data_IF_419845456607
#
_entry.id   IF_419845456607
#
_cell.length_a   1.000
_cell.length_b   1.000
_cell.length_c   1.000
_cell.angle_alpha   90.00
_cell.angle_beta   90.00
_cell.angle_gamma   90.00
#
_symmetry.space_group_name_H-M   'P 1'
#
loop_
_entity.id
_entity.type
_entity.pdbx_description
1 polymer ?
#
# COMPACT_ATOMS: atom_id res chain seq x y z
N UNK A 1 -13.29 4.21 -10.53
CA UNK A 1 -12.79 5.11 -11.23
C UNK A 1 -13.51 6.83 -11.01
N UNK A 2 -15.23 6.37 -10.63
CA UNK A 2 -16.25 7.65 -10.16
C UNK A 2 -15.11 8.29 -8.74
N UNK A 3 -14.74 7.85 -8.02
CA UNK A 3 -14.24 8.31 -6.66
C UNK A 3 -13.30 9.23 -6.43
N UNK A 4 -12.30 8.61 -7.36
CA UNK A 4 -11.11 9.77 -8.10
C UNK A 4 -11.20 10.71 -8.79
N UNK A 5 -12.39 10.91 -9.74
CA UNK A 5 -12.66 11.96 -10.43
C UNK A 5 -13.25 12.96 -9.24
N UNK A 6 -13.98 12.35 -8.59
CA UNK A 6 -14.91 13.28 -7.53
C UNK A 6 -14.04 13.95 -7.03
N UNK A 7 -12.66 13.12 -6.16
CA UNK A 7 -12.16 13.11 -4.81
C UNK A 7 -11.15 14.63 -5.75
N UNK A 8 -10.79 14.52 -6.55
CA UNK A 8 -9.78 15.24 -7.32
C UNK A 8 -10.48 16.52 -8.04
N UNK A 9 -11.38 16.84 -8.36
CA UNK A 9 -12.38 17.81 -8.25
C UNK A 9 -12.47 18.59 -7.31
N UNK A 10 -13.10 18.23 -5.89
CA UNK A 10 -13.51 18.40 -5.44
C UNK A 10 -12.34 19.32 -4.57
N UNK A 11 -11.00 18.24 -4.48
CA UNK A 11 -10.23 18.95 -3.83
C UNK A 11 -8.81 19.72 -4.48
N UNK A 12 -9.45 20.10 -6.16
CA UNK A 12 -8.45 20.56 -7.18
C UNK A 12 -7.43 19.94 -7.05
N UNK A 13 -7.26 18.66 -6.95
CA UNK A 13 -5.76 17.99 -6.99
C UNK A 13 -5.52 17.24 -7.97
N UNK A 14 -4.02 17.10 -8.62
CA UNK A 14 -4.12 16.12 -9.33
C UNK A 14 -4.79 14.65 -9.26
N UNK A 15 -5.10 13.80 -10.80
CA UNK A 15 -5.72 12.65 -10.34
C UNK A 15 -5.36 11.71 -9.33
N UNK A 16 -3.70 11.75 -10.09
CA UNK A 16 -2.47 10.67 -9.17
C UNK A 16 -2.86 10.68 -7.75
N UNK A 17 -3.36 11.75 -7.10
CA UNK A 17 -3.19 12.40 -5.53
C UNK A 17 -3.94 11.45 -5.21
N UNK A 18 -5.64 10.80 -6.14
CA UNK A 18 -6.53 10.13 -5.51
C UNK A 18 -6.34 8.86 -6.24
N UNK A 19 -5.72 8.78 -6.81
CA UNK A 19 -5.33 7.04 -7.90
C UNK A 19 -4.81 6.35 -6.58
N UNK A 20 -3.73 6.92 -6.95
CA UNK A 20 -2.59 6.08 -5.64
C UNK A 20 -2.90 5.81 -4.46
N UNK A 21 -3.28 6.20 -3.66
CA UNK A 21 -4.49 6.38 -2.29
C UNK A 21 -5.93 5.28 -2.61
N UNK A 22 -6.15 5.11 -3.97
CA UNK A 22 -7.79 4.21 -4.25
C UNK A 22 -7.30 2.91 -4.68
N UNK A 23 -5.61 3.01 -5.24
CA UNK A 23 -4.90 1.89 -5.66
C UNK A 23 -4.29 0.95 -4.15
N UNK A 24 -4.21 2.00 -3.45
CA UNK A 24 -3.73 1.54 -1.61
C UNK A 24 -4.32 1.16 -1.13
N UNK A 25 -5.84 1.17 -1.43
CA UNK A 25 -6.77 1.02 -0.45
C UNK A 25 -7.40 -0.03 -0.52
N UNK A 26 -7.46 -0.32 -2.60
CA UNK A 26 -8.33 -1.80 -2.78
C UNK A 26 -7.17 -2.89 -2.21
N UNK A 27 -6.05 -2.54 -2.71
CA UNK A 27 -4.98 -3.61 -2.28
C UNK A 27 -4.98 -3.81 -0.68
N UNK A 28 -5.36 -2.85 0.36
CA UNK A 28 -5.49 -3.21 1.35
C UNK A 28 -6.96 -4.06 1.70
N UNK A 29 -7.85 -3.31 1.32
CA UNK A 29 -9.30 -3.74 0.95
C UNK A 29 -9.26 -5.49 0.73
N UNK A 30 -8.63 -5.67 -0.53
CA UNK A 30 -8.42 -7.01 -0.76
C UNK A 30 -6.92 -8.43 0.37
N UNK A 31 -6.61 -7.01 0.81
CA UNK A 31 -5.33 -8.14 1.36
C UNK A 31 -4.37 -9.11 1.23
N UNK A 32 -4.11 -10.15 2.12
CA UNK A 32 -3.17 -11.01 1.47
C UNK A 32 -4.23 -12.30 0.95
N UNK A 33 -5.93 -12.35 1.28
CA UNK A 33 -6.52 -13.09 0.24
C UNK A 33 -6.22 -14.09 -0.82
N UNK A 34 -6.29 -12.94 -1.83
CA UNK A 34 -5.54 -13.07 -3.45
C UNK A 34 -4.42 -13.55 -3.56
N UNK A 35 -4.07 -14.16 -4.30
CA UNK A 35 -2.95 -14.63 -5.14
C UNK A 35 -3.51 -15.13 -6.79
N UNK A 36 -2.37 -14.37 -7.43
CA UNK A 36 -2.66 -14.41 -8.99
C UNK A 36 -1.57 -14.89 -9.57
N UNK A 37 -2.17 -15.92 -10.10
CA UNK A 37 -1.60 -17.02 -10.61
C UNK A 37 -1.19 -16.86 -12.00
N UNK A 38 -0.08 -16.33 -12.79
CA UNK A 38 0.14 -16.11 -14.30
C UNK A 38 1.05 -17.24 -14.83
N UNK A 39 1.33 -18.43 -15.18
CA UNK A 39 1.48 -19.47 -15.67
C UNK A 39 3.05 -19.91 -14.64
N UNK A 40 2.29 -19.61 -13.35
CA UNK A 40 3.54 -20.25 -12.05
C UNK A 40 3.88 -18.50 -11.13
N UNK A 41 3.60 -18.10 -11.90
CA UNK A 41 4.27 -16.62 -11.22
C UNK A 41 3.07 -16.03 -10.37
N UNK A 42 3.22 -16.51 -9.02
CA UNK A 42 2.43 -16.21 -8.15
C UNK A 42 2.84 -15.26 -7.62
N UNK A 43 1.91 -14.11 -7.34
CA UNK A 43 2.24 -12.52 -6.95
C UNK A 43 1.23 -12.21 -6.24
N UNK A 44 1.20 -11.64 -5.17
CA UNK A 44 0.01 -10.89 -3.60
C UNK A 44 -0.15 -9.74 -4.54
N UNK A 45 -1.14 -8.99 -3.87
CA UNK A 45 -1.68 -7.69 -4.70
C UNK A 45 -1.13 -6.59 -3.95
N UNK A 46 -0.38 -6.47 -3.26
CA UNK A 46 0.13 -5.64 -2.70
C UNK A 46 1.13 -4.37 -3.57
N UNK A 47 0.70 -3.07 -3.28
CA UNK A 47 1.48 -1.86 -3.89
C UNK A 47 2.22 -1.25 -2.60
N UNK A 48 3.18 -0.74 -4.02
CA UNK A 48 4.22 0.34 -3.29
C UNK A 48 4.24 1.54 -3.88
N UNK A 49 3.68 2.22 -3.66
CA UNK A 49 3.58 3.81 -4.48
C UNK A 49 3.65 5.39 -4.15
N UNK A 50 4.02 5.48 -4.72
CA UNK A 50 5.22 7.16 -4.50
C UNK A 50 4.58 8.05 -5.26
N UNK A 51 4.12 9.12 -4.69
CA UNK A 51 3.44 10.49 -5.39
C UNK A 51 4.04 11.70 -5.17
N UNK A 52 4.82 11.78 -6.14
CA UNK A 52 5.47 13.07 -6.39
C UNK A 52 4.89 14.13 -6.55
N UNK A 53 5.57 15.77 -5.51
CA UNK A 53 4.40 16.47 -5.49
C UNK A 53 5.03 17.50 -4.69
N UNK A 54 4.91 18.90 -4.89
CA UNK A 54 5.41 19.95 -3.75
C UNK A 54 3.95 19.81 -2.39
N UNK A 55 4.67 20.56 -1.39
CA UNK A 55 4.20 20.67 -0.46
C UNK A 55 2.45 21.21 -0.49
N UNK A 56 2.82 22.22 -1.44
CA UNK A 56 1.33 22.83 -1.94
C UNK A 56 0.92 22.19 -2.70
N UNK A 57 1.09 20.87 -3.22
CA UNK A 57 0.11 20.43 -4.30
C UNK A 57 -0.93 19.52 -3.68
N UNK A 58 -1.44 19.98 -2.92
CA UNK A 58 -2.40 18.95 -2.20
C UNK A 58 -2.74 17.54 -2.14
N UNK A 59 -1.72 16.90 -1.62
CA UNK A 59 -1.63 15.24 -1.70
C UNK A 59 -2.32 14.93 -0.52
N UNK A 60 -2.45 15.11 0.47
CA UNK A 60 -3.25 14.73 1.86
C UNK A 60 -4.41 14.73 1.61
N UNK A 61 -5.02 15.94 1.21
CA UNK A 61 -6.64 16.14 1.19
C UNK A 61 -7.46 15.11 0.31
N UNK A 62 -6.93 13.98 -0.74
CA UNK A 62 -7.41 13.45 -1.94
C UNK A 62 -7.49 12.26 -1.11
N UNK A 63 -5.97 11.94 -0.41
CA UNK A 63 -5.86 10.57 0.09
C UNK A 63 -6.67 10.23 1.66
N UNK A 64 -6.96 11.51 2.60
CA UNK A 64 -7.71 11.40 3.55
C UNK A 64 -9.23 11.55 3.09
N UNK A 65 -9.99 11.58 1.85
CA UNK A 65 -11.09 11.80 1.70
C UNK A 65 -11.05 10.47 0.92
N UNK A 66 -10.13 9.86 -0.26
CA UNK A 66 -10.28 8.12 -0.13
C UNK A 66 -10.13 7.31 0.45
N UNK A 67 -9.31 7.46 1.87
CA UNK A 67 -9.12 6.63 2.92
C UNK A 67 -10.17 6.37 4.22
N UNK A 68 -11.13 7.44 3.76
CA UNK A 68 -12.47 7.23 4.91
C UNK A 68 -12.56 6.44 5.04
N UNK A 69 -13.47 5.52 4.30
CA UNK A 69 -13.47 3.50 4.40
C UNK A 69 -12.37 2.66 4.95
N UNK A 70 -11.31 3.41 4.89
CA UNK A 70 -10.51 2.31 5.57
C UNK A 70 -10.40 3.00 7.55
N UNK A 71 -10.42 4.45 7.55
CA UNK A 71 -10.63 4.76 8.72
C UNK A 71 -11.95 4.39 9.66
N UNK A 72 -12.95 3.97 9.03
CA UNK A 72 -14.14 2.98 9.69
C UNK A 72 -13.70 1.67 10.07
N UNK A 73 -13.05 1.03 8.89
CA UNK A 73 -12.62 0.03 9.11
C UNK A 73 -11.92 -0.38 10.28
N UNK A 74 -10.80 0.04 10.42
CA UNK A 74 -9.24 0.43 11.77
C UNK A 74 -9.97 0.96 12.99
N UNK A 75 -11.21 1.86 12.98
CA UNK A 75 -11.93 2.24 14.15
C UNK A 75 -12.83 1.02 14.55
N UNK A 76 -13.24 0.31 13.99
CA UNK A 76 -14.19 -0.87 14.15
C UNK A 76 -13.32 -2.12 14.87
N UNK A 77 -11.88 -2.41 14.27
CA UNK A 77 -11.08 -2.89 14.44
C UNK A 77 -10.47 -2.80 16.12
N UNK A 78 -10.33 -1.83 16.24
CA UNK A 78 -10.05 -0.94 17.45
C UNK A 78 -10.95 -0.78 18.92
N UNK A 79 -12.19 -1.07 18.12
CA UNK A 79 -13.29 -0.89 19.39
C UNK A 79 -13.39 -2.55 19.42
N UNK A 80 -13.32 -3.66 18.73
CA UNK A 80 -13.52 -4.66 18.78
C UNK A 80 -12.29 -5.18 20.11
N UNK A 81 -11.00 -4.73 19.48
CA UNK A 81 -9.30 -5.13 20.43
C UNK A 81 -9.86 -4.25 21.49
N UNK A 82 -10.36 -2.83 21.98
CA UNK A 82 -10.87 -2.53 22.91
C UNK A 82 -11.49 -3.33 24.00
N UNK A 83 -12.78 -3.63 23.66
CA UNK A 83 -13.44 -4.91 23.74
C UNK A 83 -13.57 -6.10 24.67
N UNK A 84 -12.14 -6.64 23.88
CA UNK A 84 -11.31 -8.10 24.14
C UNK A 84 -10.49 -7.48 25.36
N UNK A 85 -9.96 -6.73 25.11
CA UNK A 85 -8.79 -5.91 25.86
C UNK A 85 -9.75 -6.25 27.92
N UNK A 86 -10.39 -5.12 27.57
CA UNK A 86 -11.69 -5.36 29.09
C UNK A 86 -11.83 -6.67 29.75
N UNK A 87 -12.20 -7.74 28.64
CA UNK A 87 -13.07 -8.65 28.96
C UNK A 87 -11.85 -9.16 29.86
N UNK A 88 -10.53 -9.46 29.11
CA UNK A 88 -9.25 -10.26 29.75
C UNK A 88 -8.87 -9.48 30.73
N UNK A 89 -9.01 -8.26 30.94
CA UNK A 89 -8.38 -7.74 32.00
C UNK A 89 -9.85 -7.84 33.59
N UNK A 90 -10.90 -8.05 33.24
CA UNK A 90 -11.72 -8.06 34.61
C UNK A 90 -11.44 -9.49 34.85
N UNK A 91 -10.91 -10.64 33.88
CA UNK A 91 -10.86 -12.36 34.12
C UNK A 91 -9.66 -12.23 34.90
N UNK A 92 -8.49 -11.58 34.58
CA UNK A 92 -7.23 -11.62 35.48
C UNK A 92 -7.30 -11.46 36.68
N UNK A 93 -8.09 -10.30 37.14
CA UNK A 93 -8.41 -9.57 38.40
C UNK A 93 -9.18 -10.78 39.05
N UNK A 94 -9.73 -11.60 38.89
CA UNK A 94 -10.20 -12.79 38.97
C UNK A 94 -9.34 -14.24 38.98
N UNK A 95 -7.85 -14.03 38.63
CA UNK A 95 -6.83 -15.19 38.78
C UNK A 95 -7.25 -15.63 37.80
N UNK A 96 -7.55 -15.58 36.78
CA UNK A 96 -7.31 -16.35 35.30
C UNK A 96 -6.63 -15.40 34.52
N UNK A 97 -5.49 -16.54 34.12
CA UNK A 97 -4.41 -15.78 33.39
C UNK A 97 -4.60 -15.69 32.00
N UNK A 98 -5.57 -15.47 30.79
CA UNK A 98 -5.71 -15.60 29.74
C UNK A 98 -4.27 -14.67 29.25
N UNK A 99 -4.37 -15.01 28.10
CA UNK A 99 -3.39 -14.25 27.20
C UNK A 99 -3.81 -13.05 26.35
N UNK A 100 -3.26 -12.21 26.35
CA UNK A 100 -3.56 -11.00 25.58
C UNK A 100 -4.12 -10.94 24.17
N UNK A 101 -5.14 -10.06 23.97
CA UNK A 101 -5.96 -10.51 22.75
C UNK A 101 -4.62 -9.65 22.03
N UNK A 102 -4.50 -10.37 20.59
CA UNK A 102 -3.40 -9.75 19.81
C UNK A 102 -4.25 -7.83 18.91
N UNK A 103 -3.67 -7.09 18.64
CA UNK A 103 -3.94 -6.17 18.00
C UNK A 103 -4.23 -6.30 17.15
N UNK A 104 -5.55 -5.71 16.32
CA UNK A 104 -6.01 -5.73 14.87
C UNK A 104 -5.98 -4.40 14.52
N UNK A 105 -5.39 -4.19 13.22
CA UNK A 105 -5.68 -2.87 12.32
C UNK A 105 -4.80 -3.16 11.06
N UNK A 106 -5.75 -2.03 10.13
CA UNK A 106 -5.07 -2.54 8.48
C UNK A 106 -3.98 -0.99 8.23
N UNK A 107 -4.38 0.02 9.00
CA UNK A 107 -3.39 0.91 8.87
C UNK A 107 -2.22 1.41 9.39
N UNK A 108 -0.99 1.79 8.99
CA UNK A 108 0.18 2.45 10.19
C UNK A 108 0.55 3.42 9.20
N UNK A 109 0.95 4.42 10.36
CA UNK A 109 1.57 5.55 9.64
C UNK A 109 2.88 6.09 10.38
N UNK A 110 3.04 5.38 11.29
CA UNK A 110 3.96 5.79 12.49
C UNK A 110 4.22 4.53 13.36
N UNK A 111 5.67 3.78 12.69
CA UNK A 111 6.26 2.87 13.82
C UNK A 111 7.31 2.57 13.96
N UNK A 112 7.84 1.68 15.14
CA UNK A 112 9.09 1.51 14.77
C UNK A 112 9.57 0.09 13.79
N UNK A 113 10.47 -0.24 13.16
CA UNK A 113 10.53 -1.79 12.95
C UNK A 113 9.88 -2.87 13.44
N UNK A 114 10.16 -2.69 14.90
CA UNK A 114 9.68 -3.83 15.86
C UNK A 114 7.67 -3.56 15.62
N UNK A 115 7.32 -3.01 16.09
CA UNK A 115 6.02 -2.06 16.29
C UNK A 115 5.14 -2.89 15.03
N UNK A 116 5.93 -2.21 13.94
CA UNK A 116 5.17 -2.95 12.44
C UNK A 116 5.15 -4.63 12.14
N UNK A 117 6.39 -4.88 12.70
CA UNK A 117 6.64 -6.41 12.51
C UNK A 117 5.69 -7.38 13.34
N UNK A 118 5.41 -6.65 14.59
CA UNK A 118 4.37 -7.08 15.42
C UNK A 118 3.45 -7.12 14.72
N UNK A 119 2.64 -5.84 14.62
CA UNK A 119 1.22 -5.67 13.71
C UNK A 119 0.96 -6.53 12.73
N UNK A 120 1.93 -6.89 12.08
CA UNK A 120 2.46 -7.84 11.20
C UNK A 120 1.84 -9.52 11.27
N UNK A 121 2.59 -9.86 12.41
CA UNK A 121 2.39 -11.29 13.27
C UNK A 121 1.39 -11.08 13.51
N UNK A 122 0.47 -10.51 14.12
CA UNK A 122 -0.99 -10.15 14.68
C UNK A 122 -2.13 -10.08 13.35
N UNK A 123 -1.66 -9.30 12.63
CA UNK A 123 -2.87 -9.01 11.46
C UNK A 123 -2.29 -10.25 9.97
N UNK A 124 -2.98 -11.22 9.93
CA UNK A 124 -2.70 -11.82 8.48
C UNK A 124 -3.28 -11.59 7.02
N UNK A 125 -4.02 -10.43 7.54
CA UNK A 125 -4.88 -9.63 6.32
C UNK A 125 -3.65 -8.47 5.68
N UNK A 126 -2.96 -8.13 6.91
CA UNK A 126 -2.12 -7.31 6.27
C UNK A 126 -1.95 -5.35 6.54
N UNK A 127 -0.88 -5.01 5.93
CA UNK A 127 -0.94 -3.41 6.55
C UNK A 127 -0.84 -2.63 5.16
N UNK A 128 -1.52 -1.87 5.28
CA UNK A 128 -1.34 -0.22 4.71
C UNK A 128 -0.12 0.75 5.23
N UNK A 129 0.52 0.94 4.94
CA UNK A 129 1.46 2.33 5.65
C UNK A 129 1.07 3.26 4.75
N UNK A 130 0.44 4.18 5.37
CA UNK A 130 0.13 5.34 4.59
C UNK A 130 0.19 7.10 5.49
N UNK A 131 1.83 6.73 5.47
CA UNK A 131 2.82 7.71 5.96
C UNK A 131 2.68 9.08 5.06
N UNK A 132 2.22 9.99 5.19
CA UNK A 132 2.12 11.16 4.14
C UNK A 132 3.39 11.30 3.70
N UNK A 133 4.85 11.95 4.30
CA UNK A 133 6.33 11.74 3.99
C UNK A 133 6.78 10.66 3.97
N UNK A 134 7.28 10.14 2.56
CA UNK A 134 8.57 8.84 2.47
C UNK A 134 9.94 9.42 2.91
N UNK A 135 9.91 10.41 2.77
CA UNK A 135 11.50 10.57 3.50
C UNK A 135 11.43 10.47 4.73
N UNK A 136 10.30 10.78 5.50
CA UNK A 136 10.28 10.49 7.26
C UNK A 136 10.51 8.78 7.31
N UNK A 137 10.33 8.34 6.63
CA UNK A 137 10.26 6.83 7.18
C UNK A 137 11.71 6.62 6.27
N UNK A 138 12.33 6.95 5.34
CA UNK A 138 13.54 6.55 4.44
C UNK A 138 14.48 7.53 5.59
N UNK A 139 14.39 8.40 6.31
CA UNK A 139 15.06 8.34 7.34
C UNK A 139 15.20 7.99 8.45
N UNK A 140 14.45 6.89 8.94
CA UNK A 140 14.69 6.43 10.22
C UNK A 140 14.87 4.82 9.62
N UNK A 141 14.95 4.59 8.68
CA UNK A 141 16.05 3.43 8.07
C UNK A 141 17.52 3.61 8.21
N UNK A 142 17.70 5.17 8.31
CA UNK A 142 19.26 5.41 8.63
C UNK A 142 19.18 5.36 9.64
N UNK A 143 18.63 6.00 10.75
CA UNK A 143 18.65 6.13 12.17
C UNK A 143 18.88 4.75 13.21
N UNK A 144 17.80 4.30 12.94
CA UNK A 144 18.03 2.36 13.58
C UNK A 144 19.55 1.72 12.72
N UNK A 145 20.03 1.94 12.32
CA UNK A 145 21.33 1.56 12.55
C UNK A 145 21.60 -0.07 11.62
N UNK A 146 20.61 -0.63 11.53
CA UNK A 146 20.60 -1.88 11.34
C UNK A 146 20.59 -2.18 9.58
N UNK A 147 21.58 -2.50 8.98
CA UNK A 147 21.58 -3.09 7.56
C UNK A 147 20.27 -4.19 7.65
N UNK A 148 19.59 -4.75 8.51
CA UNK A 148 18.56 -6.00 8.43
C UNK A 148 17.29 -5.19 8.01
N UNK A 149 17.44 -3.30 8.00
CA UNK A 149 15.68 -3.41 8.31
C UNK A 149 15.48 -2.45 6.72
N UNK A 150 16.24 -2.14 5.75
CA UNK A 150 15.88 -2.08 4.35
C UNK A 150 15.80 -3.94 3.90
N UNK A 151 16.61 -4.65 3.95
CA UNK A 151 16.53 -6.40 3.75
C UNK A 151 15.07 -6.74 4.17
N UNK A 152 14.50 -6.56 5.64
CA UNK A 152 13.56 -6.50 6.07
C UNK A 152 11.97 -6.30 5.22
N UNK A 153 12.29 -4.98 4.74
CA UNK A 153 11.25 -4.17 3.61
C UNK A 153 11.63 -4.36 2.39
N UNK A 154 12.16 -4.80 1.97
CA UNK A 154 12.39 -5.85 0.92
C UNK A 154 11.28 -7.57 0.54
N UNK A 155 11.70 -7.90 1.82
CA UNK A 155 11.01 -9.16 2.21
C UNK A 155 9.95 -8.64 2.40
N UNK A 156 9.02 -7.93 2.77
CA UNK A 156 7.87 -7.07 2.85
C UNK A 156 7.20 -6.72 1.70
N UNK A 157 7.83 -6.35 0.66
CA UNK A 157 7.43 -5.97 -0.67
C UNK A 157 7.15 -6.84 -1.55
N UNK A 158 8.15 -8.14 -1.42
CA UNK A 158 8.03 -9.24 -1.99
C UNK A 158 7.54 -10.40 -1.60
N UNK A 159 6.36 -10.03 -0.46
CA UNK A 159 5.21 -10.98 0.72
C UNK A 159 6.25 -12.25 0.86
N UNK A 160 7.82 -11.62 0.99
CA UNK A 160 8.71 -13.15 1.13
C UNK A 160 8.42 -13.58 3.04
N UNK A 161 8.54 -14.97 3.46
CA UNK A 161 8.95 -14.78 4.44
C UNK A 161 9.60 -14.54 5.21
N UNK A 162 9.94 -13.74 6.96
CA UNK A 162 11.53 -13.37 6.91
C UNK A 162 11.09 -13.48 8.84
N UNK A 163 12.34 -14.00 9.52
CA UNK A 163 12.56 -13.69 10.72
C UNK A 163 13.17 -12.76 11.43
N UNK A 164 12.88 -12.47 12.44
CA UNK A 164 13.46 -11.21 13.56
C UNK A 164 13.64 -12.28 14.37
N UNK A 165 15.28 -12.29 14.96
CA UNK A 165 15.74 -12.58 16.12
C UNK A 165 16.16 -11.43 17.01
N UNK A 166 15.82 -10.72 18.02
CA UNK A 166 16.31 -9.64 19.09
C UNK A 166 16.20 -9.72 20.26
N UNK A 167 17.29 -9.16 20.67
CA UNK A 167 17.42 -9.75 22.69
C UNK A 167 16.18 -9.11 22.85
N UNK A 168 15.89 -9.76 23.49
CA UNK A 168 15.22 -9.49 24.41
C UNK A 168 12.88 -9.42 24.22
N UNK A 169 13.16 -9.89 22.56
CA UNK A 169 12.15 -10.10 21.93
C UNK A 169 11.51 -11.68 21.23
N UNK A 170 12.61 -12.35 21.11
CA UNK A 170 12.63 -13.28 20.95
C UNK A 170 12.89 -13.58 19.30
N UNK A 171 12.63 -15.08 18.79
CA UNK A 171 12.27 -15.48 17.52
C UNK A 171 10.57 -15.12 17.31
N UNK A 172 10.45 -13.84 16.08
CA UNK A 172 10.02 -14.04 15.48
C UNK A 172 9.41 -14.25 13.82
N UNK A 173 8.24 -14.60 13.70
CA UNK A 173 8.45 -15.77 12.25
C UNK A 173 7.04 -14.98 11.53
N UNK A 174 7.33 -14.16 10.45
CA UNK A 174 6.02 -13.51 9.80
C UNK A 174 6.19 -14.31 8.48
N UNK A 175 4.92 -15.28 8.55
CA UNK A 175 4.85 -16.27 7.25
C UNK A 175 4.18 -16.02 6.00
N UNK A 176 3.57 -14.75 6.30
CA UNK A 176 2.78 -14.65 4.68
C UNK A 176 2.61 -12.84 4.84
N UNK A 177 3.71 -12.11 5.13
CA UNK A 177 3.42 -10.82 5.04
C UNK A 177 2.59 -9.91 3.86
N UNK A 178 1.83 -9.32 3.95
CA UNK A 178 1.85 -8.37 2.86
C UNK A 178 1.32 -7.33 3.61
N UNK A 179 2.32 -6.02 2.65
CA UNK A 179 2.72 -4.53 3.15
C UNK A 179 2.59 -3.77 2.02
N UNK A 180 1.57 -3.14 2.26
CA UNK A 180 1.21 -1.74 0.59
C UNK A 180 1.69 -1.15 1.35
N UNK A 181 2.14 0.19 0.47
CA UNK A 181 2.69 1.43 1.07
C UNK A 181 2.69 2.42 -0.08
N UNK A 182 2.06 3.79 0.45
CA UNK A 182 1.32 4.77 -0.22
C UNK A 182 2.37 5.98 0.43
N UNK A 183 3.20 6.72 -0.23
CA UNK A 183 3.35 7.92 0.22
C UNK A 183 3.83 8.85 -0.67
N UNK A 184 3.70 10.14 0.03
CA UNK A 184 4.01 11.47 -0.90
C UNK A 184 5.89 11.40 -0.89
N UNK A 185 6.22 12.12 -1.44
CA UNK A 185 7.76 12.86 -2.00
C UNK A 185 7.64 14.11 -2.58
N UNK A 186 8.70 15.22 -1.79
CA UNK A 186 8.86 16.49 -2.26
C UNK A 186 9.65 16.15 -3.68
N UNK A 187 9.26 16.53 -4.93
CA UNK A 187 10.63 17.21 -6.10
C UNK A 187 11.93 17.45 -5.74
N UNK A 188 12.02 17.87 -5.10
CA UNK A 188 13.51 18.53 -4.04
C UNK A 188 14.21 17.37 -3.64
N UNK A 189 13.75 16.54 -2.87
CA UNK A 189 13.70 15.38 -2.32
C UNK A 189 13.96 13.81 -2.66
N UNK A 190 13.40 14.04 -4.11
CA UNK A 190 13.97 12.83 -5.14
C UNK A 190 15.48 12.54 -5.86
N UNK A 191 16.26 13.52 -5.65
CA UNK A 191 17.19 13.50 -6.31
C UNK A 191 18.27 13.01 -4.72
N UNK A 192 17.83 13.98 -3.65
CA UNK A 192 18.84 13.17 -2.56
C UNK A 192 18.55 11.45 -2.20
N UNK A 193 17.19 11.46 -2.59
CA UNK A 193 16.49 9.79 -2.29
C UNK A 193 17.35 8.68 -3.23
N UNK A 194 17.21 9.40 -4.62
CA UNK A 194 17.26 8.33 -5.87
C UNK A 194 18.85 8.51 -5.57
N UNK A 195 19.90 9.01 -5.80
CA UNK A 195 21.28 9.10 -5.49
C UNK A 195 22.05 8.71 -4.21
N UNK A 196 20.93 7.82 -3.21
CA UNK A 196 21.24 6.91 -2.21
C UNK A 196 21.79 5.56 -2.99
N UNK A 197 23.44 5.41 -3.33
CA UNK A 197 23.94 4.25 -3.62
C UNK A 197 23.54 2.88 -2.83
N UNK A 198 23.22 2.76 -1.48
CA UNK A 198 22.55 1.73 -0.72
C UNK A 198 21.11 1.16 -1.55
N UNK A 199 20.04 2.64 -1.44
CA UNK A 199 18.77 2.24 -1.81
C UNK A 199 18.38 1.89 -3.63
N UNK A 200 19.89 2.85 -4.07
CA UNK A 200 19.93 2.12 -6.04
C UNK A 200 20.35 0.41 -5.69
N UNK A 201 21.40 0.33 -5.32
CA UNK A 201 22.24 -0.83 -5.40
C UNK A 201 21.13 -2.06 -4.89
N UNK A 202 20.09 -1.99 -3.93
CA UNK A 202 19.11 -2.79 -3.28
C UNK A 202 17.73 -2.81 -4.38
N UNK A 203 17.88 -2.27 -5.01
CA UNK A 203 16.83 -1.97 -5.86
C UNK A 203 15.17 -1.50 -5.06
N UNK A 204 15.41 -1.07 -3.97
CA UNK A 204 14.33 -0.51 -2.77
C UNK A 204 13.62 0.32 -3.76
N UNK A 205 14.14 1.11 -4.75
CA UNK A 205 12.96 2.77 -5.23
C UNK A 205 12.50 2.06 -6.44
N UNK A 206 12.64 0.82 -7.32
CA UNK A 206 12.41 0.26 -8.35
C UNK A 206 10.77 -0.24 -7.58
N UNK A 207 11.11 -0.29 -6.50
CA UNK A 207 9.50 -1.19 -6.03
C UNK A 207 8.44 -0.11 -5.75
N UNK A 208 8.89 1.03 -6.17
CA UNK A 208 7.23 1.85 -6.06
C UNK A 208 7.36 2.05 -7.52
N UNK A 209 5.66 1.83 -7.87
CA UNK A 209 4.97 2.91 -8.74
C UNK A 209 5.27 4.12 -8.13
N UNK A 210 6.02 5.00 -9.64
CA UNK A 210 5.73 6.43 -9.32
C UNK A 210 4.83 7.06 -10.30
N UNK A 211 3.79 7.94 -9.28
CA UNK A 211 2.86 8.66 -10.01
C UNK A 211 3.61 10.60 -10.08
N UNK A 212 3.73 10.69 -10.77
CA UNK A 212 3.93 12.01 -11.22
C UNK A 212 3.23 12.90 -12.35
N UNK A 213 2.23 13.33 -11.48
CA UNK A 213 1.70 14.32 -12.38
C UNK A 213 2.25 15.50 -13.15
N UNK A 214 2.23 15.50 -14.53
CA UNK A 214 2.60 16.05 -15.49
C UNK A 214 2.03 17.57 -15.57
N UNK A 215 0.60 17.67 -15.32
CA UNK A 215 -0.14 18.98 -14.65
C UNK A 215 -0.78 19.24 -13.62
N UNK A 216 -0.57 19.96 -12.98
CA UNK A 216 -1.13 20.61 -11.53
C UNK A 216 -2.56 21.22 -11.99
N UNK A 217 -3.72 20.44 -11.43
CA UNK A 217 -5.19 21.97 -11.77
C UNK A 217 -4.28 23.57 -11.47
N UNK A 218 -4.99 23.92 -12.04
CA UNK A 218 -4.97 26.02 -11.34
C UNK A 218 -5.80 25.74 -10.35
N UNK A 219 -5.59 26.12 -8.94
CA UNK A 219 -6.07 26.35 -8.40
C UNK A 219 -6.65 27.84 -7.42
N UNK A 220 -8.01 28.74 -7.35
CA UNK A 220 -8.36 29.70 -7.41
C UNK A 220 -9.30 29.71 -6.25
N UNK A 221 -8.68 30.90 -5.43
CA UNK A 221 -9.64 30.87 -4.05
C UNK A 221 -11.48 31.21 -4.43
N UNK A 222 -11.71 31.77 -5.59
CA UNK A 222 -13.33 31.23 -5.79
C UNK A 222 -13.33 30.18 -6.09
N UNK A 223 -12.75 29.60 -7.03
CA UNK A 223 -13.29 27.84 -6.84
C UNK A 223 -13.69 27.11 -5.17
N UNK A 224 -12.83 27.37 -4.17
CA UNK A 224 -12.23 27.05 -2.73
C UNK A 224 -13.63 27.04 -2.12
N UNK A 225 -14.10 28.93 -2.75
CA UNK A 225 -15.74 28.59 -2.15
C UNK A 225 -16.95 28.31 -2.50
N UNK A 226 -16.91 27.84 -3.83
CA UNK A 226 -17.71 27.28 -4.72
C UNK A 226 -17.91 25.79 -3.69
N UNK A 227 -19.20 25.23 -3.24
CA UNK A 227 -19.82 24.50 -2.73
C UNK A 227 -19.85 23.13 -4.32
N UNK A 228 -18.68 22.62 -4.45
CA UNK A 228 -18.41 21.59 -5.13
C UNK A 228 -19.36 20.49 -4.93
N UNK A 229 -20.76 20.41 -5.49
CA UNK A 229 -21.24 19.15 -5.23
C UNK A 229 -21.00 17.96 -5.85
N UNK A 230 -21.03 17.26 -4.53
CA UNK A 230 -19.64 15.68 -4.65
C UNK A 230 -21.12 14.91 -5.22
N UNK A 231 -20.87 14.00 -6.15
CA UNK A 231 -21.37 12.94 -6.34
C UNK A 231 -21.65 11.76 -4.86
N UNK A 232 -22.60 12.25 -4.39
CA UNK A 232 -23.04 11.29 -2.77
C UNK A 232 -23.04 9.86 -3.08
N UNK A 233 -23.14 9.58 -4.43
CA UNK A 233 -23.00 7.64 -4.84
C UNK A 233 -22.39 7.58 -5.41
N UNK A 234 -21.30 8.06 -5.58
CA UNK A 234 -20.02 7.80 -5.74
C UNK A 234 -18.55 7.67 -4.73
N UNK A 235 -19.27 8.69 -3.54
CA UNK A 235 -18.82 8.33 -2.39
C UNK A 235 -19.42 7.03 -1.34
N UNK A 236 -20.57 6.92 -1.48
CA UNK A 236 -21.35 5.63 -1.03
C UNK A 236 -20.84 4.34 -1.79
N UNK A 237 -20.53 4.47 -2.87
CA UNK A 237 -20.33 3.27 -3.68
C UNK A 237 -18.93 2.64 -3.26
N UNK A 238 -17.97 3.83 -3.16
CA UNK A 238 -16.49 3.33 -2.85
C UNK A 238 -16.29 3.09 -1.19
N UNK A 239 -17.31 3.29 -0.32
CA UNK A 239 -17.51 3.20 1.19
C UNK A 239 -18.06 2.11 1.02
N UNK A 240 -18.81 1.78 0.04
CA UNK A 240 -19.57 0.11 0.31
C UNK A 240 -18.18 -0.88 -0.84
N UNK A 241 -18.04 -0.65 -1.65
CA UNK A 241 -17.19 -1.77 -2.20
C UNK A 241 -15.78 -1.44 -1.67
N UNK A 242 -15.35 -1.07 -0.22
CA UNK A 242 -14.01 -1.16 0.07
C UNK A 242 -14.19 -2.11 1.37
N UNK A 243 -15.52 -1.93 2.02
CA UNK A 243 -16.11 -2.33 3.32
C UNK A 243 -16.36 -4.29 2.71
N UNK A 244 -17.34 -4.27 1.73
CA UNK A 244 -17.06 -5.84 0.86
C UNK A 244 -16.82 -5.96 0.74
N UNK A 245 -15.52 -5.76 -0.10
CA UNK A 245 -14.28 -5.96 -0.55
C UNK A 245 -13.47 -6.83 0.99
N UNK A 246 -13.48 -5.44 1.92
CA UNK A 246 -12.86 -6.12 3.03
C UNK A 246 -13.23 -7.15 4.00
N UNK A 247 -14.78 -7.49 4.25
CA UNK A 247 -15.41 -8.30 4.84
C UNK A 247 -15.33 -9.77 3.68
N UNK A 248 -15.95 -9.78 2.61
CA UNK A 248 -16.73 -10.82 1.72
C UNK A 248 -15.65 -11.10 0.80
N UNK A 249 -14.00 -11.06 0.45
CA UNK A 249 -13.26 -11.48 -0.06
C UNK A 249 -12.20 -12.42 0.33
N UNK A 250 -13.36 -14.01 -0.20
CA UNK A 250 -12.54 -14.95 0.35
C UNK A 250 -11.36 -15.46 -0.35
N UNK A 251 -10.37 -16.10 0.35
CA UNK A 251 -8.98 -16.48 0.11
C UNK A 251 -8.85 -17.20 -1.08
N UNK A 252 -8.25 -17.17 -1.88
CA UNK A 252 -8.37 -17.98 -3.17
C UNK A 252 -7.26 -17.43 -4.26
N UNK A 253 -7.01 -18.20 -5.45
CA UNK A 253 -6.30 -17.74 -6.76
C UNK A 253 -6.72 -17.45 -7.75
N UNK A 254 -6.77 -16.45 -8.13
CA UNK A 254 -7.51 -16.05 -9.64
C UNK A 254 -6.03 -16.49 -10.59
N UNK A 255 -6.50 -16.86 -11.14
CA UNK A 255 -5.62 -17.62 -12.63
C UNK A 255 -5.86 -16.22 -14.00
N UNK A 256 -4.74 -15.99 -14.62
CA UNK A 256 -5.05 -15.35 -15.67
C UNK A 256 -5.51 -16.22 -16.70
N UNK A 257 -6.68 -15.71 -17.47
CA UNK A 257 -7.12 -16.30 -18.83
C UNK A 257 -6.13 -16.40 -19.87
N UNK A 258 -6.10 -16.98 -20.82
CA UNK A 258 -5.20 -17.42 -22.02
C UNK A 258 -5.42 -15.95 -23.02
N UNK A 259 -6.41 -15.11 -22.99
CA UNK A 259 -6.41 -13.78 -23.61
C UNK A 259 -5.90 -12.82 -23.05
N UNK A 260 -5.64 -12.99 -21.47
CA UNK A 260 -4.93 -11.82 -20.42
C UNK A 260 -3.62 -12.11 -20.81
N UNK A 261 -3.33 -13.50 -20.54
CA UNK A 261 -1.93 -13.84 -20.69
C UNK A 261 -1.27 -13.52 -22.00
N UNK A 262 -1.90 -13.52 -23.35
CA UNK A 262 -1.26 -13.21 -24.56
C UNK A 262 -0.95 -11.22 -24.46
N UNK A 263 -2.15 -10.77 -24.24
CA UNK A 263 -1.46 -9.24 -23.89
C UNK A 263 -0.07 -9.52 -22.77
N UNK A 264 -0.61 -9.92 -21.60
CA UNK A 264 0.71 -10.06 -20.91
C UNK A 264 2.28 -10.07 -21.66
N UNK A 265 1.86 -11.43 -22.16
CA UNK A 265 3.51 -11.35 -23.09
C UNK A 265 3.84 -10.82 -23.97
N UNK A 266 2.96 -10.03 -24.50
CA UNK A 266 3.33 -8.84 -25.87
C UNK A 266 4.06 -7.87 -25.02
N UNK A 267 3.35 -7.14 -23.70
CA UNK A 267 3.85 -6.42 -22.71
C UNK A 267 4.91 -6.62 -22.21
N UNK A 268 5.59 -8.06 -21.67
CA UNK A 268 7.08 -8.64 -21.85
C UNK A 268 7.99 -8.37 -22.52
N UNK A 269 7.17 -9.25 -23.67
CA UNK A 269 8.69 -8.90 -24.88
C UNK A 269 8.62 -7.21 -24.85
N UNK A 270 8.06 -6.20 -25.06
CA UNK A 270 8.63 -4.92 -25.19
C UNK A 270 9.48 -4.27 -24.05
N UNK A 271 8.84 -5.19 -22.58
CA UNK A 271 9.92 -4.81 -21.75
C UNK A 271 11.30 -5.37 -21.89
N UNK A 272 11.21 -6.43 -22.17
CA UNK A 272 13.04 -7.04 -22.11
C UNK A 272 13.50 -6.31 -23.78
N UNK A 273 12.92 -5.87 -24.28
CA UNK A 273 13.39 -5.09 -25.50
C UNK A 273 13.90 -4.02 -25.07
N UNK A 274 13.28 -3.25 -24.36
CA UNK A 274 13.71 -1.87 -23.51
C UNK A 274 14.73 -2.13 -22.33
N UNK A 275 14.62 -3.17 -21.87
CA UNK A 275 15.76 -3.61 -21.15
C UNK A 275 16.65 -4.00 -21.63
N UNK A 276 16.76 -4.34 -22.83
CA UNK A 276 18.57 -4.69 -23.21
C UNK A 276 18.69 -3.37 -23.85
N UNK A 277 17.67 -2.34 -23.78
CA UNK A 277 18.35 -0.93 -24.59
C UNK A 277 18.60 -0.06 -23.79
N UNK A 278 18.38 -0.29 -22.49
CA UNK A 278 18.48 0.56 -21.26
C UNK A 278 19.88 1.19 -21.00
N UNK A 279 20.09 2.44 -21.00
CA UNK A 279 21.34 2.87 -20.92
C UNK A 279 22.31 2.46 -19.67
N UNK A 280 21.43 2.47 -18.32
CA UNK A 280 21.54 2.20 -16.99
C UNK A 280 21.35 0.50 -16.61
N UNK A 281 21.48 0.15 -15.34
CA UNK A 281 21.31 -0.82 -14.63
C UNK A 281 20.36 -0.70 -14.04
N UNK A 282 19.84 0.63 -13.77
CA UNK A 282 18.53 1.26 -12.82
C UNK A 282 17.50 0.88 -14.12
N UNK A 283 17.52 1.66 -14.92
CA UNK A 283 16.54 1.71 -16.14
C UNK A 283 15.88 0.00 -16.35
N UNK A 284 17.19 -0.47 -16.55
CA UNK A 284 16.84 -1.77 -16.99
C UNK A 284 16.22 -2.25 -15.98
N UNK A 285 16.14 -2.08 -14.08
CA UNK A 285 15.67 -3.05 -13.42
C UNK A 285 13.98 -2.49 -13.22
N UNK A 286 14.30 -1.01 -13.21
CA UNK A 286 12.49 -0.68 -14.01
C UNK A 286 12.09 -1.43 -14.67
N UNK A 287 12.21 -1.87 -15.77
CA UNK A 287 11.27 -2.84 -16.95
C UNK A 287 11.29 -4.11 -16.40
N UNK A 288 12.03 -4.58 -15.21
CA UNK A 288 11.69 -5.79 -14.96
C UNK A 288 10.74 -5.75 -13.85
N UNK A 289 11.00 -4.44 -13.25
CA UNK A 289 9.52 -4.50 -12.21
C UNK A 289 8.27 -4.31 -12.81
N UNK A 290 8.27 -3.38 -13.41
CA UNK A 290 6.99 -3.21 -14.12
C UNK A 290 6.14 -4.38 -14.54
N UNK A 291 6.76 -5.33 -15.43
CA UNK A 291 5.81 -6.64 -14.99
C UNK A 291 5.23 -7.22 -14.13
N UNK A 292 5.96 -7.31 -13.21
CA UNK A 292 4.84 -7.23 -11.92
C UNK A 292 3.77 -6.48 -11.69
N UNK A 293 3.90 -5.28 -11.81
CA UNK A 293 2.94 -4.03 -11.83
C UNK A 293 1.66 -4.06 -12.00
N UNK A 294 2.03 -4.86 -13.66
CA UNK A 294 0.93 -4.88 -14.59
C UNK A 294 0.19 -6.21 -14.03
N UNK A 295 0.71 -7.29 -13.57
CA UNK A 295 -0.15 -8.45 -12.92
C UNK A 295 -1.04 -7.97 -12.00
N UNK A 296 0.09 -7.27 -10.44
CA UNK A 296 -0.92 -6.63 -9.45
C UNK A 296 -1.50 -5.97 -10.02
N UNK A 297 -1.43 -5.16 -10.64
CA UNK A 297 -3.07 -3.85 -10.98
C UNK A 297 -4.44 -4.54 -11.95
N UNK A 298 -4.10 -5.75 -12.41
CA UNK A 298 -4.62 -6.21 -13.26
C UNK A 298 -5.60 -7.29 -12.78
N UNK A 299 -4.73 -8.04 -11.29
CA UNK A 299 -5.56 -8.82 -10.40
C UNK A 299 -6.41 -7.76 -9.49
N UNK A 300 -6.18 -6.53 -9.01
CA UNK A 300 -6.34 -5.15 -8.36
C UNK A 300 -8.40 -4.74 -9.30
N UNK A 301 -8.09 -4.83 -10.04
CA UNK A 301 -9.23 -4.62 -10.86
C UNK A 301 -9.88 -5.66 -11.35
N UNK A 302 -9.54 -6.74 -11.33
CA UNK A 302 -10.46 -8.11 -11.54
C UNK A 302 -10.94 -8.21 -10.14
N UNK A 303 -10.79 -8.15 -8.90
CA UNK A 303 -11.51 -8.33 -7.89
C UNK A 303 -12.28 -7.47 -7.52
N UNK A 304 -11.45 -5.77 -8.08
CA UNK A 304 -12.72 -5.06 -7.32
C UNK A 304 -13.88 -4.96 -8.31
N UNK A 305 -13.08 -5.59 -9.55
CA UNK A 305 -14.86 -5.45 -10.89
C UNK A 305 -15.63 -6.41 -10.02
N UNK A 306 -15.61 -7.30 -9.57
CA UNK A 306 -15.78 -8.58 -9.32
C UNK A 306 -16.90 -8.79 -7.93
N UNK A 307 -16.48 -7.39 -7.35
CA UNK A 307 -17.32 -6.59 -5.71
C UNK A 307 -18.15 -6.10 -5.87
N UNK A 308 -18.37 -5.00 -7.16
CA UNK A 308 -19.05 -3.90 -7.87
C UNK A 308 -20.20 -4.59 -7.86
#
# INVERSE_FOLDING_TARGET
QRIVREVSDKRQAAVDFALGPALGAASIAIGSRIVLDAYGYRNRLNLWIMMVGRSTANKSAPMKDVYAPLYKINNRLFDEYSAKMEAVKSERTSGNDKPLPKTNQILIEDSTPEARNQALEDNPHGLLNSREELTATIGDIGRYGSSGELSALLSLRDCTPFTTNRKGEGLKVIKAPFYSWVSGIQPGMLKPTFDNPKFMSMGFLNRFIVLYPSELPKRTARKCREEVTVDLAAVEGWEKLIDDTYNNVLPSTITASEAAMEVYCRFVDNSIRADETATTDYEASIWGKLRIYVLQLAGIACVMSAME
#
